data_IF_987679541024
#
_entry.id   IF_987679541024
#
_cell.length_a   1.000
_cell.length_b   1.000
_cell.length_c   1.000
_cell.angle_alpha   90.00
_cell.angle_beta   90.00
_cell.angle_gamma   90.00
#
_symmetry.space_group_name_H-M   'P 1'
#
loop_
_entity.id
_entity.type
_entity.pdbx_description
1 polymer ?
#
# COMPACT_ATOMS: atom_id res chain seq x y z
N UNK A 1 54.20 49.85 -3.80
CA UNK A 1 53.72 48.70 -5.06
C UNK A 1 52.50 48.70 -4.96
N UNK A 2 51.54 49.51 -5.36
CA UNK A 2 51.30 49.36 -6.56
C UNK A 2 50.75 48.11 -7.45
N UNK A 3 49.32 48.21 -8.36
CA UNK A 3 48.66 47.44 -9.27
C UNK A 3 47.92 46.92 -8.89
N UNK A 4 46.61 47.25 -9.85
CA UNK A 4 46.62 48.31 -11.10
C UNK A 4 44.97 47.26 -11.40
N UNK A 5 44.20 48.65 -11.99
CA UNK A 5 42.86 48.29 -12.27
C UNK A 5 42.87 47.28 -13.55
N UNK A 6 42.26 46.61 -14.19
CA UNK A 6 41.02 46.44 -15.51
C UNK A 6 39.57 45.91 -14.93
N UNK A 7 38.59 47.04 -16.14
CA UNK A 7 37.70 46.98 -16.20
C UNK A 7 36.57 46.28 -16.87
N UNK A 8 35.38 45.81 -16.93
CA UNK A 8 34.39 45.30 -17.63
C UNK A 8 35.33 44.33 -19.30
N UNK A 9 34.19 43.17 -19.23
CA UNK A 9 33.59 42.65 -20.63
C UNK A 9 32.07 42.13 -20.12
N UNK A 10 30.84 43.05 -20.62
CA UNK A 10 29.80 42.54 -20.63
C UNK A 10 29.62 42.01 -22.01
N UNK A 11 29.59 40.49 -22.15
CA UNK A 11 28.87 40.06 -23.58
C UNK A 11 27.31 39.04 -23.54
N UNK A 12 26.61 39.43 -23.95
CA UNK A 12 25.06 38.95 -23.81
C UNK A 12 25.53 37.94 -24.72
N UNK A 13 23.43 37.21 -24.90
CA UNK A 13 22.88 36.21 -25.54
C UNK A 13 23.34 34.63 -24.59
N UNK A 14 22.26 33.96 -24.80
CA UNK A 14 21.37 33.75 -25.13
C UNK A 14 20.24 32.93 -24.27
N UNK A 15 18.93 32.58 -24.66
CA UNK A 15 18.33 31.92 -24.11
C UNK A 15 18.40 30.55 -24.15
N UNK A 16 17.92 29.52 -23.52
CA UNK A 16 17.59 28.28 -23.45
C UNK A 16 17.05 27.95 -22.16
N UNK A 17 15.62 27.49 -22.59
CA UNK A 17 14.96 26.65 -21.67
C UNK A 17 14.82 26.71 -20.25
N UNK A 18 14.03 27.65 -19.51
CA UNK A 18 14.06 27.28 -18.20
C UNK A 18 12.94 26.08 -18.26
N UNK A 19 13.84 25.08 -17.53
CA UNK A 19 13.33 24.02 -16.95
C UNK A 19 12.19 24.33 -15.86
N UNK A 20 11.16 24.76 -16.07
CA UNK A 20 9.69 24.44 -15.49
C UNK A 20 9.67 23.34 -14.46
N UNK A 21 10.39 22.77 -13.81
CA UNK A 21 10.18 21.80 -12.87
C UNK A 21 8.62 21.52 -12.90
N UNK A 22 8.00 20.79 -13.08
CA UNK A 22 6.69 20.37 -12.80
C UNK A 22 6.16 20.61 -11.32
N UNK A 23 5.10 21.26 -10.72
CA UNK A 23 4.86 21.43 -9.68
C UNK A 23 4.45 19.96 -8.79
N UNK A 24 5.52 20.03 -7.78
CA UNK A 24 5.57 19.08 -6.69
C UNK A 24 4.46 18.35 -6.53
N UNK A 25 3.18 18.52 -6.63
CA UNK A 25 1.97 17.63 -6.55
C UNK A 25 1.55 17.57 -7.72
N UNK A 26 2.04 17.60 -9.23
CA UNK A 26 1.60 17.29 -10.07
C UNK A 26 2.04 15.21 -10.06
N UNK A 27 1.24 14.59 -11.37
CA UNK A 27 1.18 13.61 -11.71
C UNK A 27 2.62 13.28 -12.66
N UNK A 28 3.65 12.68 -13.14
CA UNK A 28 4.70 13.02 -13.97
C UNK A 28 4.54 11.66 -14.48
N UNK A 29 4.29 11.81 -15.87
CA UNK A 29 3.91 10.75 -16.85
C UNK A 29 5.71 10.17 -17.07
N UNK A 30 5.14 8.71 -16.87
CA UNK A 30 6.12 7.86 -17.80
C UNK A 30 5.53 7.56 -19.54
N UNK A 31 6.50 8.60 -19.77
CA UNK A 31 5.89 8.05 -21.32
C UNK A 31 6.36 7.12 -21.97
N UNK A 32 7.63 6.47 -22.10
CA UNK A 32 8.18 5.19 -22.22
C UNK A 32 8.51 3.59 -21.28
N UNK A 33 7.14 3.90 -20.42
CA UNK A 33 7.18 2.85 -19.24
C UNK A 33 7.01 1.53 -19.72
N UNK A 34 8.30 0.57 -19.83
CA UNK A 34 7.77 -0.89 -20.08
C UNK A 34 7.72 -1.36 -18.83
N UNK A 35 6.29 -2.53 -18.78
CA UNK A 35 6.32 -2.64 -17.39
C UNK A 35 6.58 -3.87 -17.42
N UNK A 36 7.15 -5.08 -18.48
CA UNK A 36 7.22 -6.14 -18.83
C UNK A 36 9.29 -6.20 -18.30
N UNK A 37 9.79 -5.01 -18.35
CA UNK A 37 11.12 -5.21 -18.21
C UNK A 37 11.16 -4.40 -16.75
N UNK A 38 10.21 -3.89 -15.58
CA UNK A 38 10.30 -3.32 -14.66
C UNK A 38 10.52 -4.22 -13.51
N UNK A 39 11.68 -4.15 -12.80
CA UNK A 39 11.72 -4.92 -11.68
C UNK A 39 10.84 -4.71 -10.86
N UNK A 40 10.63 -5.67 -9.78
CA UNK A 40 9.90 -5.16 -8.69
C UNK A 40 10.91 -4.59 -7.69
N UNK A 41 10.64 -3.38 -6.82
CA UNK A 41 11.05 -3.12 -6.07
C UNK A 41 11.55 -3.84 -4.45
N UNK A 42 12.91 -3.94 -4.27
CA UNK A 42 13.82 -4.59 -3.53
C UNK A 42 13.38 -3.90 -2.10
N UNK A 43 12.41 -4.40 -0.99
CA UNK A 43 12.22 -3.48 0.24
C UNK A 43 13.16 -4.44 1.50
N UNK A 44 14.20 -3.88 1.89
CA UNK A 44 14.89 -4.71 3.26
C UNK A 44 14.74 -3.44 4.67
N UNK A 45 13.62 -3.21 5.46
CA UNK A 45 13.35 -2.41 6.35
C UNK A 45 14.02 -3.11 7.56
N UNK A 46 15.06 -4.00 7.46
CA UNK A 46 15.52 -4.53 8.88
C UNK A 46 15.89 -3.52 10.09
N UNK A 47 15.51 -3.77 10.92
CA UNK A 47 16.10 -2.92 12.00
C UNK A 47 16.32 -3.72 13.31
N UNK A 48 17.40 -4.17 13.98
CA UNK A 48 17.93 -4.61 15.16
C UNK A 48 17.11 -4.85 16.35
N UNK A 49 16.29 -3.79 16.47
CA UNK A 49 14.94 -3.47 17.55
C UNK A 49 13.85 -3.17 16.74
N UNK A 50 12.57 -3.43 17.30
CA UNK A 50 11.62 -2.91 16.57
C UNK A 50 10.71 -2.07 17.57
N UNK A 51 10.47 -1.21 16.82
CA UNK A 51 9.92 0.39 17.69
C UNK A 51 8.39 0.24 16.57
N UNK A 52 7.24 0.12 17.38
CA UNK A 52 5.91 0.80 16.77
C UNK A 52 6.02 2.66 17.05
N UNK A 53 6.24 3.00 15.27
CA UNK A 53 6.45 4.67 14.75
C UNK A 53 5.52 4.42 13.57
N UNK A 54 4.80 5.43 13.60
CA UNK A 54 3.90 6.17 12.47
C UNK A 54 5.12 5.95 11.09
N UNK A 55 6.40 5.86 11.45
CA UNK A 55 7.43 5.77 10.18
C UNK A 55 7.28 6.13 9.05
N UNK A 56 6.22 7.41 8.93
CA UNK A 56 6.11 7.98 7.56
C UNK A 56 7.05 8.92 7.14
N UNK A 57 7.58 8.44 5.61
CA UNK A 57 7.97 9.64 5.01
C UNK A 57 7.16 10.24 3.84
N UNK A 58 7.78 11.05 3.40
CA UNK A 58 6.96 12.40 2.44
C UNK A 58 6.92 11.58 0.98
N UNK A 59 6.12 11.45 0.45
CA UNK A 59 6.10 10.77 -1.08
C UNK A 59 5.17 12.07 -2.21
N UNK A 60 5.51 11.59 -3.33
CA UNK A 60 4.32 12.48 -4.30
C UNK A 60 3.85 11.67 -4.91
N UNK A 61 2.40 12.40 -5.47
CA UNK A 61 1.37 11.29 -5.74
C UNK A 61 1.76 10.28 -7.25
N UNK A 62 2.56 11.14 -7.97
CA UNK A 62 3.35 9.95 -9.14
C UNK A 62 4.03 8.91 -8.30
N UNK A 63 3.88 8.23 -6.98
CA UNK A 63 4.58 7.38 -6.74
C UNK A 63 3.29 6.64 -5.39
N UNK A 64 2.03 7.15 -5.79
CA UNK A 64 0.78 6.30 -5.52
C UNK A 64 0.76 5.20 -5.60
N UNK A 65 0.24 5.04 -7.05
CA UNK A 65 0.84 3.33 -7.86
C UNK A 65 1.75 2.70 -8.11
N UNK A 66 2.47 1.67 -7.72
CA UNK A 66 3.46 1.39 -8.46
C UNK A 66 3.48 0.22 -9.33
N UNK A 67 3.79 -0.05 -10.51
CA UNK A 67 3.65 -0.98 -11.50
C UNK A 67 5.00 -2.15 -11.90
N UNK A 68 5.42 -2.84 -11.95
CA UNK A 68 6.69 -3.72 -11.81
C UNK A 68 6.08 -4.88 -13.27
N UNK A 69 7.21 -5.70 -13.67
CA UNK A 69 6.85 -6.95 -14.27
C UNK A 69 5.53 -7.72 -13.92
N UNK A 70 5.34 -7.67 -12.40
CA UNK A 70 4.24 -9.01 -11.74
C UNK A 70 3.45 -8.65 -12.22
N UNK A 71 2.93 -7.40 -12.88
CA UNK A 71 1.32 -6.64 -13.12
C UNK A 71 0.68 -7.15 -13.51
N UNK A 72 0.42 -7.97 -14.40
CA UNK A 72 -0.42 -9.06 -15.45
C UNK A 72 -0.94 -10.60 -14.57
N UNK A 73 0.02 -10.80 -14.03
CA UNK A 73 -0.09 -12.06 -13.07
C UNK A 73 -0.40 -11.25 -11.26
N UNK A 74 -0.22 -10.05 -11.18
CA UNK A 74 -1.49 -9.99 -10.18
C UNK A 74 -2.36 -9.89 -9.81
N UNK A 75 -2.81 -8.99 -10.93
CA UNK A 75 -4.30 -8.51 -11.89
C UNK A 75 -5.45 -9.89 -11.92
N UNK A 76 -4.16 -11.07 -12.82
CA UNK A 76 -5.19 -12.14 -12.84
C UNK A 76 -5.35 -12.99 -11.51
N UNK A 77 -4.14 -12.64 -10.68
CA UNK A 77 -4.65 -13.49 -9.58
C UNK A 77 -5.77 -12.64 -8.77
N UNK A 78 -5.61 -11.47 -8.83
CA UNK A 78 -6.74 -10.61 -7.80
C UNK A 78 -8.35 -10.83 -8.67
N UNK A 79 -8.28 -11.15 -9.92
CA UNK A 79 -9.84 -11.50 -10.11
C UNK A 79 -10.27 -12.55 -9.94
N UNK A 80 -9.48 -14.02 -9.77
CA UNK A 80 -9.45 -15.16 -9.02
C UNK A 80 -10.10 -15.01 -7.41
N UNK A 81 -8.95 -14.58 -6.81
CA UNK A 81 -9.42 -14.30 -5.69
C UNK A 81 -10.73 -13.64 -5.16
N UNK A 82 -11.01 -12.35 -6.23
CA UNK A 82 -12.43 -12.03 -5.54
C UNK A 82 -13.54 -12.85 -6.55
N UNK A 83 -13.58 -13.39 -7.35
CA UNK A 83 -14.54 -14.87 -8.07
C UNK A 83 -14.73 -15.40 -6.84
N UNK A 84 -14.01 -15.94 -5.79
CA UNK A 84 -13.62 -16.86 -5.18
C UNK A 84 -14.84 -16.45 -4.03
N UNK A 85 -14.07 -15.28 -3.19
CA UNK A 85 -13.73 -14.57 -2.11
C UNK A 85 -14.37 -13.53 -2.30
N UNK A 86 -15.33 -13.38 -2.63
CA UNK A 86 -16.20 -11.36 -2.95
C UNK A 86 -16.49 -10.86 -1.78
N UNK A 87 -17.29 -11.90 -0.92
CA UNK A 87 -17.76 -10.94 0.54
C UNK A 87 -16.95 -10.86 1.77
N UNK A 88 -15.62 -11.59 1.54
CA UNK A 88 -14.23 -11.24 2.55
C UNK A 88 -13.54 -10.19 1.63
N UNK A 89 -13.00 -10.33 0.41
CA UNK A 89 -12.26 -8.90 0.14
C UNK A 89 -12.82 -7.85 -0.65
N UNK A 90 -14.30 -7.77 -0.92
CA UNK A 90 -15.02 -6.33 -1.47
C UNK A 90 -15.69 -6.00 -0.42
N UNK A 91 -15.76 -4.80 -0.25
CA UNK A 91 -17.11 -4.16 1.15
C UNK A 91 -17.25 -2.66 0.79
N UNK A 92 -18.27 -2.29 0.66
CA UNK A 92 -18.87 -0.85 1.29
C UNK A 92 -20.11 -0.52 2.07
N UNK A 93 -19.66 0.66 2.55
CA UNK A 93 -21.17 0.68 3.46
C UNK A 93 -21.95 2.34 2.62
N UNK A 94 -23.22 2.71 3.17
CA UNK A 94 -23.49 4.17 2.39
C UNK A 94 -22.28 5.42 2.08
N UNK A 95 -21.86 5.34 3.73
CA UNK A 95 -20.99 6.18 4.41
C UNK A 95 -19.69 6.33 3.15
N UNK A 96 -18.96 4.97 2.24
CA UNK A 96 -18.48 4.60 1.90
C UNK A 96 -18.45 5.58 0.60
N UNK A 97 -19.81 5.57 -0.15
CA UNK A 97 -20.09 5.34 -1.71
C UNK A 97 -19.39 6.45 -2.11
N UNK A 98 -19.41 7.66 -1.60
CA UNK A 98 -18.64 9.00 -2.46
C UNK A 98 -17.74 8.70 -2.47
N UNK A 99 -17.03 7.92 -1.45
CA UNK A 99 -15.16 8.12 -1.62
C UNK A 99 -14.77 6.64 -2.84
N UNK A 100 -15.98 5.59 -2.65
CA UNK A 100 -15.55 4.76 -3.94
C UNK A 100 -15.42 5.25 -4.83
N UNK A 101 -16.49 6.26 -5.56
CA UNK A 101 -16.92 6.76 -6.56
C UNK A 101 -15.94 7.63 -7.04
N UNK A 102 -15.53 8.45 -6.41
CA UNK A 102 -13.92 9.43 -6.01
C UNK A 102 -12.94 8.87 -6.46
N UNK A 103 -12.74 7.88 -5.65
CA UNK A 103 -11.33 6.65 -5.48
C UNK A 103 -11.26 6.13 -7.72
N UNK A 104 -12.83 5.61 -7.86
CA UNK A 104 -12.54 5.26 -9.05
C UNK A 104 -12.24 6.37 -9.91
N UNK A 105 -13.36 7.43 -10.13
CA UNK A 105 -12.95 8.34 -10.87
C UNK A 105 -11.54 9.10 -11.48
N UNK A 106 -10.75 9.14 -10.28
CA UNK A 106 -9.74 9.59 -10.04
C UNK A 106 -8.51 8.16 -10.83
N UNK A 107 -8.76 7.45 -10.29
CA UNK A 107 -7.31 6.73 -10.53
C UNK A 107 -7.61 6.38 -12.44
N UNK A 108 -8.66 5.73 -12.71
CA UNK A 108 -9.26 5.48 -14.08
C UNK A 108 -8.98 6.48 -15.07
N UNK A 109 -9.77 7.96 -14.64
CA UNK A 109 -9.88 8.89 -15.59
C UNK A 109 -8.70 10.08 -15.45
N UNK A 110 -7.99 10.03 -14.30
CA UNK A 110 -7.05 11.10 -13.99
C UNK A 110 -6.06 10.48 -13.69
N UNK A 111 -5.33 9.26 -13.06
CA UNK A 111 -4.42 9.08 -12.71
C UNK A 111 -3.05 7.97 -13.48
N UNK A 112 -4.13 6.68 -13.98
CA UNK A 112 -3.32 5.79 -14.55
C UNK A 112 -3.26 6.30 -16.00
N UNK A 113 -4.07 7.02 -16.58
CA UNK A 113 -3.82 7.15 -18.22
C UNK A 113 -2.42 8.08 -17.83
N UNK A 114 -2.76 9.32 -16.66
CA UNK A 114 -1.53 10.39 -17.32
C UNK A 114 -0.39 9.88 -16.31
N UNK A 115 -0.19 9.00 -15.51
CA UNK A 115 1.43 8.45 -15.25
C UNK A 115 1.75 7.09 -16.04
N UNK A 116 0.93 6.46 -16.47
CA UNK A 116 1.13 4.99 -17.04
C UNK A 116 1.00 4.90 -18.95
N UNK A 117 0.94 5.83 -19.77
CA UNK A 117 0.68 6.31 -20.86
C UNK A 117 0.60 5.00 -21.63
N UNK A 118 1.58 4.43 -21.44
CA UNK A 118 1.84 3.15 -22.48
C UNK A 118 1.02 2.13 -21.99
N UNK A 119 0.38 1.92 -20.95
CA UNK A 119 -0.33 0.74 -20.13
C UNK A 119 -2.06 1.36 -20.55
N UNK A 120 -2.57 2.53 -19.85
CA UNK A 120 -3.57 2.92 -19.99
C UNK A 120 -4.08 3.50 -21.00
N UNK A 121 -5.14 3.66 -21.50
CA UNK A 121 -5.58 4.40 -22.32
C UNK A 121 -6.93 5.23 -22.44
N UNK A 122 -7.57 6.80 -22.42
CA UNK A 122 -9.05 6.99 -22.45
C UNK A 122 -8.95 7.31 -24.12
N UNK A 123 -10.56 6.48 -24.71
CA UNK A 123 -11.11 6.76 -25.56
C UNK A 123 -12.22 7.50 -25.57
N UNK A 124 -12.16 8.75 -26.19
CA UNK A 124 -13.67 9.03 -26.25
C UNK A 124 -14.44 8.19 -27.79
N UNK A 125 -15.57 8.29 -27.86
CA UNK A 125 -16.42 7.78 -29.03
C UNK A 125 -16.02 9.18 -30.11
N UNK A 126 -16.47 8.61 -31.24
CA UNK A 126 -16.45 9.40 -32.71
C UNK A 126 -17.70 10.81 -32.33
N UNK A 127 -18.69 10.46 -31.79
CA UNK A 127 -19.68 11.38 -31.50
C UNK A 127 -19.25 12.54 -30.29
N UNK A 128 -18.21 11.78 -29.71
CA UNK A 128 -18.07 12.24 -28.45
C UNK A 128 -19.02 11.83 -26.64
N UNK A 129 -19.83 11.27 -27.05
CA UNK A 129 -20.66 10.63 -26.11
C UNK A 129 -20.87 9.94 -24.91
N UNK A 130 -19.80 9.27 -25.39
CA UNK A 130 -18.45 8.60 -24.58
C UNK A 130 -17.08 8.63 -24.16
N UNK A 131 -16.66 8.35 -23.06
CA UNK A 131 -15.80 8.06 -23.14
C UNK A 131 -14.97 7.06 -22.30
N UNK A 132 -13.88 5.68 -22.62
CA UNK A 132 -13.96 4.62 -21.72
C UNK A 132 -12.71 4.27 -21.73
N UNK A 133 -12.37 3.89 -20.51
CA UNK A 133 -10.98 3.62 -20.14
C UNK A 133 -10.77 2.13 -20.57
N UNK A 134 -9.53 1.73 -21.21
CA UNK A 134 -8.89 0.76 -21.63
C UNK A 134 -7.79 0.41 -20.92
N UNK A 135 -7.79 -0.44 -20.26
CA UNK A 135 -6.60 -1.53 -19.69
C UNK A 135 -5.63 -2.29 -20.98
N UNK A 136 -4.55 -1.52 -21.60
CA UNK A 136 -3.91 -1.96 -22.44
C UNK A 136 -3.39 -3.56 -22.36
N UNK A 137 -2.77 -3.53 -21.11
CA UNK A 137 -2.30 -5.20 -20.54
C UNK A 137 -3.33 -5.90 -20.79
N UNK A 138 -4.56 -5.82 -20.14
CA UNK A 138 -5.08 -6.94 -19.99
C UNK A 138 -6.55 -7.06 -21.30
N UNK A 139 -6.67 -6.25 -22.11
CA UNK A 139 -7.56 -5.63 -22.71
C UNK A 139 -8.84 -4.98 -22.44
N UNK A 140 -9.00 -5.09 -21.19
CA UNK A 140 -9.90 -5.05 -20.26
C UNK A 140 -10.70 -3.61 -20.53
N UNK A 141 -12.07 -3.10 -20.84
CA UNK A 141 -12.27 -1.90 -20.96
C UNK A 141 -14.00 -1.74 -19.92
N UNK A 142 -13.34 -0.71 -19.70
CA UNK A 142 -14.46 0.24 -18.20
C UNK A 142 -14.62 1.27 -18.59
N UNK A 143 -16.28 1.72 -18.45
CA UNK A 143 -16.81 3.13 -18.01
C UNK A 143 -16.16 4.10 -17.30
N UNK A 144 -15.74 5.19 -18.08
CA UNK A 144 -14.66 6.43 -17.50
C UNK A 144 -15.72 6.60 -16.18
N UNK A 145 -17.43 6.51 -16.11
CA UNK A 145 -17.97 7.33 -14.93
C UNK A 145 -18.37 5.66 -14.36
N UNK A 146 -18.14 6.18 -12.70
CA UNK A 146 -18.52 4.38 -12.21
C UNK A 146 -20.05 4.32 -12.07
N UNK A 147 -20.26 2.87 -11.67
CA UNK A 147 -21.70 2.74 -11.63
C UNK A 147 -22.18 3.22 -10.42
N UNK A 148 -23.21 4.43 -10.78
CA UNK A 148 -23.47 5.26 -10.09
C UNK A 148 -24.36 4.77 -8.54
N UNK A 149 -25.11 4.02 -8.38
CA UNK A 149 -25.35 3.10 -7.29
C UNK A 149 -24.55 1.41 -7.28
N UNK A 150 -23.64 1.38 -7.63
CA UNK A 150 -23.36 0.23 -7.33
C UNK A 150 -21.43 0.25 -6.64
N UNK A 151 -21.18 0.38 -5.96
CA UNK A 151 -20.08 0.18 -5.09
C UNK A 151 -18.63 -0.33 -5.43
N UNK A 152 -20.01 -1.59 -5.14
CA UNK A 152 -19.02 -3.05 -5.15
C UNK A 152 -18.92 -3.52 -6.29
N UNK A 153 -19.23 -3.18 -7.86
CA UNK A 153 -18.89 -3.00 -9.04
C UNK A 153 -17.60 -2.04 -9.20
N UNK A 154 -17.72 -0.78 -9.08
CA UNK A 154 -16.89 0.53 -9.21
C UNK A 154 -15.61 -0.24 -8.09
N UNK A 155 -15.25 -0.78 -6.84
CA UNK A 155 -14.22 -1.34 -6.32
C UNK A 155 -14.10 -3.15 -7.31
N UNK A 156 -14.71 -3.83 -7.70
CA UNK A 156 -14.50 -4.68 -8.75
C UNK A 156 -13.52 -4.20 -9.81
N UNK A 157 -14.00 -2.98 -10.76
CA UNK A 157 -13.07 -2.48 -11.54
C UNK A 157 -11.93 -2.09 -11.45
N UNK A 158 -11.71 -1.20 -10.12
CA UNK A 158 -10.40 -0.94 -9.49
C UNK A 158 -9.34 -2.21 -9.21
N UNK A 159 -10.21 -3.33 -8.61
CA UNK A 159 -9.26 -4.50 -8.03
C UNK A 159 -8.62 -4.95 -9.46
N UNK A 160 -9.42 -5.20 -10.62
CA UNK A 160 -8.92 -5.29 -12.08
C UNK A 160 -8.20 -4.86 -12.79
N UNK A 161 -7.68 -3.72 -11.84
CA UNK A 161 -6.70 -2.61 -13.07
C UNK A 161 -5.83 -2.21 -11.76
N UNK A 162 -6.04 -2.22 -10.89
CA UNK A 162 -5.12 -1.74 -9.90
C UNK A 162 -4.60 -2.78 -9.01
N UNK A 163 -3.27 -3.13 -8.56
CA UNK A 163 -2.87 -4.51 -7.99
C UNK A 163 -3.01 -4.08 -6.64
N UNK A 164 -2.56 -2.64 -5.86
CA UNK A 164 -2.98 -2.15 -4.34
C UNK A 164 -4.05 -2.57 -4.03
N UNK A 165 -3.59 -3.08 -3.10
CA UNK A 165 -5.09 -3.01 -1.91
C UNK A 165 -5.55 -2.15 -1.46
N UNK A 166 -6.61 -1.52 -1.14
CA UNK A 166 -7.28 -0.28 -1.17
C UNK A 166 -8.22 -0.37 0.50
N UNK A 167 -7.94 0.61 1.72
CA UNK A 167 -9.01 0.88 2.24
C UNK A 167 -9.39 2.43 2.10
N UNK A 168 -10.69 3.20 2.24
CA UNK A 168 -11.22 3.80 2.57
C UNK A 168 -11.85 4.59 3.80
N UNK A 169 -10.67 5.90 4.23
CA UNK A 169 -11.22 6.07 5.68
C UNK A 169 -11.86 7.53 5.21
N UNK A 170 -13.33 7.35 5.95
CA UNK A 170 -13.91 8.84 6.34
C UNK A 170 -13.70 9.06 7.81
N UNK A 171 -13.64 10.32 8.23
CA UNK A 171 -13.21 11.20 9.58
C UNK A 171 -14.96 11.02 9.81
N UNK A 172 -15.52 10.75 11.36
CA UNK A 172 -16.76 10.90 11.34
C UNK A 172 -16.92 12.27 11.99
N UNK A 173 -18.16 12.77 11.36
CA UNK A 173 -18.55 14.13 11.54
C UNK A 173 -18.69 14.46 13.27
N UNK A 174 -18.37 15.70 13.99
CA UNK A 174 -18.83 16.48 14.92
C UNK A 174 -20.27 15.62 15.20
N UNK A 175 -20.78 15.16 16.50
CA UNK A 175 -22.21 14.96 16.47
C UNK A 175 -22.79 13.62 16.15
N UNK A 176 -22.14 12.34 15.93
CA UNK A 176 -22.74 11.43 15.37
C UNK A 176 -21.88 10.41 16.87
N UNK A 177 -22.68 10.08 18.04
CA UNK A 177 -22.08 9.80 19.08
C UNK A 177 -21.25 10.25 19.48
N UNK A 178 -20.76 11.49 20.96
CA UNK A 178 -20.00 11.82 21.18
C UNK A 178 -18.94 11.47 21.61
N UNK A 179 -18.63 9.60 21.39
CA UNK A 179 -17.76 8.86 21.90
C UNK A 179 -16.64 8.88 20.24
N UNK A 180 -17.12 9.00 19.28
CA UNK A 180 -16.75 8.51 18.12
C UNK A 180 -16.23 9.98 16.93
N UNK A 181 -16.78 11.23 17.51
CA UNK A 181 -16.74 12.52 16.38
C UNK A 181 -14.91 12.96 16.38
N UNK A 182 -14.70 13.15 15.44
CA UNK A 182 -13.53 13.10 14.76
C UNK A 182 -12.42 11.97 14.32
N UNK A 183 -12.84 10.98 14.51
CA UNK A 183 -12.15 9.73 14.52
C UNK A 183 -12.74 9.21 13.03
N UNK A 184 -11.94 8.31 12.65
CA UNK A 184 -11.66 7.49 11.59
C UNK A 184 -12.32 6.54 11.19
N UNK A 185 -13.28 6.31 10.51
CA UNK A 185 -13.83 4.91 9.85
C UNK A 185 -13.55 4.10 8.77
N UNK A 186 -13.17 2.67 8.78
CA UNK A 186 -13.44 1.87 7.52
C UNK A 186 -14.35 2.02 6.72
N UNK A 187 -14.86 2.56 5.71
CA UNK A 187 -15.69 2.79 5.16
C UNK A 187 -15.72 1.74 3.84
N UNK A 188 -15.20 1.49 3.20
CA UNK A 188 -14.74 0.79 2.11
C UNK A 188 -13.63 0.33 1.79
N UNK A 189 -13.42 -0.70 1.05
CA UNK A 189 -12.20 -1.51 0.85
C UNK A 189 -12.25 -2.60 -0.52
N UNK A 190 -10.83 -2.66 -0.86
CA UNK A 190 -11.13 -3.65 -1.98
C UNK A 190 -9.29 -4.26 -1.80
N UNK A 191 -9.44 -5.55 -0.57
CA UNK A 191 -8.11 -6.21 -0.17
C UNK A 191 -8.36 -8.01 -0.96
N UNK A 192 -7.42 -7.77 -1.71
CA UNK A 192 -6.96 -9.67 -1.79
C UNK A 192 -6.16 -9.74 -1.83
N UNK A 193 -4.98 -9.42 -1.34
CA UNK A 193 -3.74 -9.68 -0.58
C UNK A 193 -3.75 -9.28 0.80
N UNK A 194 -5.02 -9.91 1.78
CA UNK A 194 -4.94 -9.85 2.71
C UNK A 194 -3.40 -10.72 3.74
N UNK A 195 -2.95 -10.02 4.72
CA UNK A 195 -1.94 -10.93 5.21
C UNK A 195 -2.61 -11.14 6.72
N UNK A 196 -2.99 -11.93 7.46
CA UNK A 196 -3.09 -12.66 8.78
C UNK A 196 -4.44 -11.83 8.94
N UNK A 197 -5.27 -11.34 8.25
CA UNK A 197 -6.79 -10.45 8.81
C UNK A 197 -7.70 -10.62 7.87
N UNK A 198 -9.05 -10.94 8.26
CA UNK A 198 -10.12 -10.64 7.63
C UNK A 198 -10.27 -9.11 7.04
N UNK A 199 -10.66 -8.67 5.75
CA UNK A 199 -10.88 -7.09 5.90
C UNK A 199 -12.36 -6.64 6.14
N UNK A 200 -12.69 -8.17 5.49
CA UNK A 200 -14.14 -7.36 6.05
C UNK A 200 -14.54 -7.31 7.52
N UNK A 201 -14.04 -8.07 8.70
CA UNK A 201 -13.87 -7.56 10.12
C UNK A 201 -14.12 -6.21 10.08
N UNK A 202 -12.88 -5.23 9.28
CA UNK A 202 -12.86 -4.00 9.34
C UNK A 202 -13.69 -2.80 8.90
N UNK A 203 -14.43 -3.55 8.11
CA UNK A 203 -15.46 -2.82 7.70
C UNK A 203 -16.45 -1.95 8.71
N UNK A 204 -16.74 -0.70 8.70
CA UNK A 204 -17.67 -0.03 9.91
C UNK A 204 -16.94 0.10 10.93
N UNK A 205 -15.74 0.08 10.91
CA UNK A 205 -15.11 0.09 12.23
C UNK A 205 -13.97 1.58 12.73
N UNK A 206 -14.13 2.08 13.49
CA UNK A 206 -12.91 3.64 13.59
C UNK A 206 -11.50 2.26 13.94
N UNK A 207 -10.53 3.63 13.43
CA UNK A 207 -9.15 2.94 13.36
C UNK A 207 -8.95 2.58 14.44
N UNK A 208 -9.62 2.80 15.78
CA UNK A 208 -8.94 2.49 17.20
C UNK A 208 -9.43 0.43 17.33
N UNK A 209 -10.50 0.59 16.82
CA UNK A 209 -10.92 -0.77 16.60
C UNK A 209 -10.64 -1.53 15.20
N UNK A 210 -10.63 -0.88 14.38
CA UNK A 210 -9.73 -2.24 13.32
C UNK A 210 -7.86 -2.64 13.77
N UNK A 211 -7.54 -1.40 14.85
CA UNK A 211 -6.02 -2.15 15.47
C UNK A 211 -6.12 -2.46 16.74
N UNK A 212 -7.18 -2.27 17.70
CA UNK A 212 -7.38 -3.58 18.55
C UNK A 212 -5.92 -4.74 18.59
N UNK A 213 -6.11 -5.76 17.98
CA UNK A 213 -5.40 -6.52 18.10
C UNK A 213 -3.71 -6.70 17.57
N UNK A 214 -3.22 -4.89 17.27
CA UNK A 214 -1.82 -4.62 16.98
C UNK A 214 -1.54 -4.22 18.78
N UNK A 215 -0.44 -5.17 19.25
CA UNK A 215 0.39 -4.46 20.07
C UNK A 215 1.11 -3.18 20.51
N UNK A 216 0.67 -2.66 20.86
CA UNK A 216 1.45 -1.19 21.61
C UNK A 216 0.46 -0.11 20.33
N UNK A 217 -0.49 -0.53 20.12
CA UNK A 217 -1.60 0.85 19.00
C UNK A 217 -1.71 1.92 19.89
N UNK A 218 -1.98 1.88 21.48
CA UNK A 218 -2.13 2.66 22.31
C UNK A 218 -1.12 3.99 22.09
N UNK A 219 -0.19 3.58 22.06
CA UNK A 219 0.86 4.59 21.66
C UNK A 219 0.98 5.42 20.55
N UNK A 220 1.06 4.98 19.40
CA UNK A 220 0.51 5.39 18.29
C UNK A 220 -0.73 5.55 17.61
N UNK A 221 -1.91 5.67 17.95
CA UNK A 221 -3.18 5.65 17.58
C UNK A 221 -3.55 7.13 18.11
N UNK A 222 -2.88 7.97 18.92
CA UNK A 222 -3.78 9.30 18.98
C UNK A 222 -3.14 10.35 18.17
N UNK A 223 -1.34 10.00 17.86
CA UNK A 223 -0.92 10.46 17.06
C UNK A 223 -1.02 10.40 15.53
N UNK A 224 -1.84 9.26 14.93
CA UNK A 224 -2.46 8.55 13.64
C UNK A 224 -3.24 9.42 13.48
N UNK A 225 -4.60 10.01 14.51
CA UNK A 225 -5.44 9.85 14.31
C UNK A 225 -5.37 11.62 13.90
N UNK A 226 -4.60 12.42 14.48
CA UNK A 226 -4.22 13.73 14.39
C UNK A 226 -3.47 14.05 13.12
N UNK A 227 -2.72 13.18 12.61
CA UNK A 227 -1.76 13.22 11.36
C UNK A 227 -2.75 13.06 10.52
N UNK A 228 -4.18 12.09 10.42
CA UNK A 228 -4.92 11.95 9.64
C UNK A 228 -6.06 12.94 9.59
N UNK A 229 -6.25 13.51 10.50
CA UNK A 229 -7.19 14.62 10.31
C UNK A 229 -6.52 16.24 9.75
N UNK A 230 -5.18 16.12 9.79
CA UNK A 230 -4.31 17.47 9.14
C UNK A 230 -3.85 17.30 7.53
N UNK A 231 -3.98 15.78 7.30
CA UNK A 231 -3.60 15.26 5.70
C UNK A 231 -4.08 16.16 4.84
N UNK A 232 -3.56 16.99 4.05
CA UNK A 232 -4.06 17.92 3.10
C UNK A 232 -3.74 17.21 1.57
N UNK A 233 -4.39 17.74 1.01
CA UNK A 233 -4.58 17.08 -0.57
C UNK A 233 -3.67 17.47 -1.25
N UNK A 234 -3.06 16.53 -2.15
CA UNK A 234 -1.83 16.73 -3.30
C UNK A 234 -0.58 16.38 -2.22
N UNK A 235 -1.07 15.81 -0.95
CA UNK A 235 0.34 15.53 -0.34
C UNK A 235 0.03 13.68 0.02
N UNK A 236 1.03 13.34 -0.55
CA UNK A 236 1.20 11.54 0.62
C UNK A 236 1.87 11.15 0.67
N UNK A 237 1.80 10.56 2.05
CA UNK A 237 3.11 10.08 2.20
C UNK A 237 3.42 8.27 2.13
N UNK A 238 4.09 7.93 2.27
CA UNK A 238 4.58 6.29 2.68
C UNK A 238 5.18 5.69 3.63
N UNK A 239 4.83 4.05 3.76
CA UNK A 239 5.33 3.70 4.81
C UNK A 239 5.90 2.73 4.31
N UNK A 240 7.05 1.37 5.24
CA UNK A 240 7.27 0.17 4.70
C UNK A 240 6.60 -1.02 6.58
N UNK A 241 5.44 -1.76 5.90
CA UNK A 241 5.32 -2.69 6.92
C UNK A 241 5.51 -4.26 6.22
N UNK A 242 6.53 -5.29 7.26
CA UNK A 242 6.65 -6.48 6.79
C UNK A 242 6.65 -7.60 8.15
N UNK A 243 6.79 -8.76 7.79
CA UNK A 243 6.72 -9.84 8.49
C UNK A 243 6.85 -11.22 7.38
N UNK A 244 7.03 -12.08 7.97
CA UNK A 244 7.34 -13.44 7.44
C UNK A 244 6.24 -14.18 7.99
N UNK A 245 5.84 -15.05 6.38
CA UNK A 245 5.07 -16.07 6.79
C UNK A 245 5.24 -17.20 6.21
N UNK A 246 5.11 -18.13 6.07
CA UNK A 246 5.46 -19.58 6.05
C UNK A 246 4.64 -20.08 4.43
N UNK A 247 4.66 -19.71 3.51
CA UNK A 247 4.07 -19.89 2.19
C UNK A 247 4.05 -18.82 1.31
N UNK A 248 4.07 -19.11 0.13
CA UNK A 248 4.17 -18.25 -0.70
C UNK A 248 2.73 -17.12 -1.50
N UNK A 249 1.64 -17.45 -0.60
CA UNK A 249 0.16 -16.96 -0.90
C UNK A 249 0.38 -15.80 -1.12
N UNK A 250 -0.16 -14.99 -2.02
CA UNK A 250 -0.88 -13.26 -1.04
C UNK A 250 -2.01 -13.23 -0.62
N UNK A 251 -3.13 -14.03 -0.59
CA UNK A 251 -4.45 -14.19 0.11
C UNK A 251 -4.11 -14.70 0.86
N UNK A 252 -4.02 -14.39 2.03
CA UNK A 252 -3.98 -14.88 3.36
C UNK A 252 -4.72 -14.16 4.51
N UNK A 253 -6.36 -14.16 4.66
CA UNK A 253 -7.40 -13.44 5.46
C UNK A 253 -6.77 -14.22 6.95
N UNK A 254 -6.18 -15.18 7.27
CA UNK A 254 -5.99 -15.98 8.51
C UNK A 254 -4.82 -16.75 8.49
N UNK A 255 -4.75 -17.31 10.00
CA UNK A 255 -3.27 -17.92 9.83
C UNK A 255 -2.06 -17.15 9.87
N UNK A 256 -1.64 -15.95 9.17
CA UNK A 256 -0.04 -15.17 9.74
C UNK A 256 -0.01 -14.47 10.60
N UNK A 257 -1.04 -13.84 11.72
CA UNK A 257 -0.82 -12.91 12.97
C UNK A 257 -1.91 -13.95 14.09
N UNK A 258 -1.04 -14.26 15.27
CA UNK A 258 -1.32 -14.87 16.35
C UNK A 258 -2.24 -13.75 17.04
N UNK A 259 -3.69 -13.98 17.31
CA UNK A 259 -4.76 -13.18 18.06
C UNK A 259 -4.57 -13.44 19.49
N UNK A 260 -5.24 -12.68 20.24
CA UNK A 260 -5.01 -12.85 21.72
C UNK A 260 -5.78 -14.14 22.35
N UNK A 261 -6.95 -14.35 21.57
CA UNK A 261 -7.54 -15.91 21.45
C UNK A 261 -6.97 -16.72 21.51
N UNK A 262 -5.79 -16.88 20.60
CA UNK A 262 -4.77 -18.28 19.69
C UNK A 262 -3.93 -18.08 21.17
N UNK A 263 -3.32 -17.30 21.39
CA UNK A 263 -1.82 -17.60 21.50
C UNK A 263 -1.65 -18.50 22.89
N UNK A 264 -3.11 -19.08 23.50
CA UNK A 264 -2.56 -20.43 24.18
C UNK A 264 -2.52 -21.55 23.36
N UNK A 265 -2.75 -21.73 22.16
CA UNK A 265 -2.41 -22.85 21.20
C UNK A 265 -0.99 -22.63 20.39
N UNK A 266 -0.76 -21.60 20.71
CA UNK A 266 0.34 -21.59 19.34
C UNK A 266 1.76 -22.10 20.77
N UNK A 267 2.07 -23.34 20.02
CA UNK A 267 3.25 -23.66 20.33
C UNK A 267 4.81 -23.09 19.47
N UNK A 268 6.26 -23.51 20.22
CA UNK A 268 7.32 -23.07 19.48
C UNK A 268 7.21 -23.94 18.56
N UNK A 269 8.16 -24.19 16.64
CA UNK A 269 7.89 -24.78 15.98
C UNK A 269 8.99 -25.54 16.35
N UNK A 270 8.89 -27.13 16.26
CA UNK A 270 9.97 -28.01 16.12
C UNK A 270 10.48 -28.06 14.89
N UNK A 271 12.06 -28.75 14.88
CA UNK A 271 12.43 -29.09 13.96
C UNK A 271 11.42 -29.73 12.62
N UNK A 272 11.45 -28.75 11.42
CA UNK A 272 10.82 -29.66 10.10
C UNK A 272 9.15 -29.17 10.32
N UNK A 273 8.62 -28.96 11.14
CA UNK A 273 7.31 -28.02 11.48
C UNK A 273 7.36 -27.02 10.37
N UNK A 274 7.96 -26.09 9.65
CA UNK A 274 8.33 -25.20 9.12
C UNK A 274 9.15 -25.46 7.56
N UNK A 275 8.74 -25.18 6.40
CA UNK A 275 9.09 -25.32 5.34
C UNK A 275 9.64 -23.49 4.75
N UNK A 276 10.69 -23.62 4.83
CA UNK A 276 11.52 -22.65 4.89
C UNK A 276 11.55 -22.32 3.38
N UNK A 277 11.49 -23.01 2.20
CA UNK A 277 11.29 -23.02 0.95
C UNK A 277 9.95 -21.99 0.47
N UNK A 278 9.07 -22.57 1.02
CA UNK A 278 7.78 -21.74 1.31
C UNK A 278 7.88 -20.57 1.99
N UNK A 279 8.83 -19.93 2.94
CA UNK A 279 8.25 -19.13 3.55
C UNK A 279 9.02 -18.03 2.96
N UNK A 280 8.22 -16.99 2.61
CA UNK A 280 8.85 -15.39 2.11
C UNK A 280 8.49 -14.33 3.70
N UNK A 281 9.34 -13.62 2.94
CA UNK A 281 9.62 -12.24 3.32
C UNK A 281 8.36 -11.20 2.78
N UNK A 282 7.37 -11.10 3.61
CA UNK A 282 6.26 -10.36 3.42
C UNK A 282 6.68 -8.89 3.60
N UNK A 283 6.11 -7.84 2.59
CA UNK A 283 6.90 -6.44 2.48
C UNK A 283 5.52 -5.92 1.87
N UNK A 284 5.06 -4.97 2.30
CA UNK A 284 3.75 -3.88 2.15
C UNK A 284 4.77 -2.75 2.11
N UNK A 285 4.22 -2.10 0.36
CA UNK A 285 4.52 -0.74 0.34
C UNK A 285 3.17 0.21 0.78
N UNK A 286 2.79 0.62 1.72
CA UNK A 286 1.80 1.56 2.15
C UNK A 286 1.61 3.41 2.00
N UNK A 287 0.57 3.24 1.27
CA UNK A 287 0.91 4.98 0.80
C UNK A 287 -0.31 5.30 1.49
N UNK A 288 -0.59 6.67 1.83
CA UNK A 288 -1.62 7.40 2.46
C UNK A 288 -1.98 8.84 1.74
N UNK A 289 -3.16 8.80 0.91
CA UNK A 289 -3.41 10.35 0.01
C UNK A 289 -4.91 10.62 0.81
N UNK A 290 -5.18 11.85 0.50
CA UNK A 290 -6.33 12.60 0.73
C UNK A 290 -7.19 12.83 -0.46
N UNK A 291 -8.65 12.22 -0.70
CA UNK A 291 -9.23 12.69 -1.91
C UNK A 291 -9.81 14.09 -1.84
N UNK A 292 -9.73 14.49 -3.06
CA UNK A 292 -10.23 16.02 -2.97
C UNK A 292 -11.66 16.67 -3.18
N UNK A 293 -12.48 15.50 -3.00
CA UNK A 293 -13.84 16.18 -3.41
C UNK A 293 -14.58 15.62 -1.98
N UNK A 294 -13.98 13.98 -1.84
CA UNK A 294 -15.03 13.55 -0.63
C UNK A 294 -13.96 13.79 0.99
N UNK A 295 -12.99 14.31 0.56
CA UNK A 295 -11.65 14.54 1.72
C UNK A 295 -11.46 12.80 2.66
N UNK A 296 -11.61 11.95 2.15
CA UNK A 296 -11.62 10.72 2.28
C UNK A 296 -9.99 10.24 2.44
N UNK A 297 -9.52 9.68 2.52
CA UNK A 297 -8.71 9.37 2.87
C UNK A 297 -8.18 7.48 1.98
N UNK A 298 -7.59 7.63 1.31
CA UNK A 298 -6.99 6.45 0.72
C UNK A 298 -5.99 6.17 0.71
N UNK A 299 -6.08 4.95 1.83
CA UNK A 299 -4.86 3.93 2.46
C UNK A 299 -4.93 2.87 1.46
N UNK A 300 -3.66 2.90 0.65
CA UNK A 300 -3.52 2.09 -0.35
C UNK A 300 -1.74 1.02 -0.31
N UNK A 301 -2.02 -0.22 -0.19
CA UNK A 301 -0.56 -0.51 -0.53
C UNK A 301 -0.93 -1.90 -1.06
N UNK A 302 0.57 -2.04 -1.76
CA UNK A 302 0.90 -3.17 -3.07
C UNK A 302 2.07 -3.63 -2.04
N UNK A 303 1.56 -5.28 -1.97
CA UNK A 303 2.39 -6.36 -1.33
C UNK A 303 3.55 -6.94 -1.82
N UNK A 304 4.19 -7.04 -1.59
CA UNK A 304 5.54 -7.75 -2.48
C UNK A 304 5.83 -9.31 -1.23
N UNK A 305 6.24 -10.55 -2.17
CA UNK A 305 6.62 -11.48 -1.70
C UNK A 305 8.23 -11.59 -2.14
N UNK A 306 9.16 -12.06 -1.26
CA UNK A 306 10.55 -11.92 -1.34
C UNK A 306 10.53 -13.19 -0.69
N UNK A 307 11.42 -14.32 -1.69
CA UNK A 307 11.59 -15.49 -1.23
C UNK A 307 13.13 -15.25 0.15
N UNK A 308 13.25 -16.63 1.33
CA UNK A 308 14.20 -16.30 1.65
C UNK A 308 15.64 -16.77 1.52
N UNK A 309 15.50 -17.53 1.01
CA UNK A 309 16.85 -17.91 -0.48
C UNK A 309 17.79 -16.82 -1.27
N UNK A 310 16.59 -15.50 -1.73
CA UNK A 310 16.90 -14.72 -2.47
C UNK A 310 17.68 -13.40 -1.33
N UNK A 311 16.49 -13.27 -0.02
CA UNK A 311 17.78 -12.15 0.56
C UNK A 311 18.57 -13.06 1.12
N UNK A 312 19.10 -14.62 1.44
CA UNK A 312 20.07 -15.32 1.45
C UNK A 312 21.28 -14.89 0.72
N UNK A 313 20.97 -14.83 -0.47
CA UNK A 313 21.72 -14.75 -1.81
C UNK A 313 22.11 -13.37 -1.79
N UNK A 314 21.25 -12.44 -1.89
CA UNK A 314 21.78 -10.93 -1.69
C UNK A 314 22.97 -11.34 -0.29
N UNK A 315 23.35 -11.65 0.57
CA UNK A 315 23.83 -11.58 1.37
C UNK A 315 23.47 -10.71 3.29
N UNK A 316 22.15 -10.94 3.36
CA UNK A 316 21.55 -10.20 4.15
C UNK A 316 20.41 -11.10 4.96
N UNK A 317 21.16 -12.35 4.68
CA UNK A 317 20.69 -13.54 6.01
C UNK A 317 20.53 -13.07 7.51
N UNK A 318 21.93 -12.78 7.82
CA UNK A 318 22.18 -12.46 9.24
C UNK A 318 21.31 -11.23 9.58
N UNK A 319 21.12 -10.26 8.73
CA UNK A 319 20.57 -8.82 8.96
C UNK A 319 19.11 -8.86 9.41
N UNK A 320 18.86 -10.07 8.27
CA UNK A 320 16.69 -10.13 8.65
C UNK A 320 16.95 -10.85 10.12
N UNK A 321 17.67 -12.03 9.79
CA UNK A 321 17.44 -12.76 11.41
C UNK A 321 17.51 -11.90 12.41
N UNK A 322 18.56 -11.10 12.23
CA UNK A 322 18.57 -9.90 13.76
C UNK A 322 17.39 -8.71 13.98
N UNK A 323 16.72 -8.88 12.54
CA UNK A 323 15.86 -8.13 12.48
C UNK A 323 14.54 -9.27 12.79
N UNK A 324 14.57 -10.44 12.83
CA UNK A 324 13.06 -11.00 13.40
C UNK A 324 13.55 -11.00 14.85
N UNK A 325 14.93 -11.30 15.59
CA UNK A 325 15.14 -11.43 17.02
C UNK A 325 14.70 -9.71 17.63
N UNK A 326 14.71 -8.94 16.69
CA UNK A 326 14.37 -7.26 17.24
C UNK A 326 12.67 -7.39 17.52
N UNK A 327 11.98 -7.79 16.37
CA UNK A 327 10.85 -8.39 16.84
C UNK A 327 10.37 -8.27 18.56
N UNK A 328 11.29 -8.70 19.50
CA UNK A 328 11.01 -9.30 20.84
C UNK A 328 12.11 -7.76 21.58
N UNK A 329 12.37 -7.20 20.81
CA UNK A 329 13.15 -5.85 21.60
C UNK A 329 12.57 -4.54 21.13
N UNK A 330 12.72 -3.59 21.49
CA UNK A 330 12.78 -1.99 21.22
C UNK A 330 11.16 -1.64 22.24
N UNK A 331 9.95 -1.05 21.65
CA UNK A 331 9.02 -0.45 22.39
C UNK A 331 8.22 -1.43 22.61
N UNK A 332 7.74 -2.22 22.02
CA UNK A 332 5.96 -3.20 21.70
C UNK A 332 6.38 -4.77 21.18
N UNK A 333 7.58 -5.08 22.49
CA UNK A 333 7.84 -6.70 22.47
C UNK A 333 6.87 -7.65 21.97
N UNK A 334 5.54 -7.40 22.44
CA UNK A 334 4.85 -8.63 21.96
C UNK A 334 4.38 -8.69 20.10
N UNK A 335 5.00 -7.85 19.74
CA UNK A 335 5.06 -7.94 18.18
C UNK A 335 5.39 -9.33 17.80
N UNK A 336 6.75 -9.90 17.98
CA UNK A 336 7.07 -11.44 17.98
C UNK A 336 5.70 -11.98 17.82
N UNK A 337 5.03 -12.37 19.01
CA UNK A 337 3.74 -12.83 18.93
C UNK A 337 3.16 -12.77 18.22
N UNK A 338 2.82 -11.43 17.96
CA UNK A 338 1.75 -10.92 16.65
C UNK A 338 1.51 -11.05 15.47
N UNK A 339 3.57 -11.43 15.39
CA UNK A 339 3.46 -11.50 13.79
C UNK A 339 4.20 -12.88 13.38
N UNK A 340 3.52 -13.62 14.65
CA UNK A 340 3.78 -14.98 14.22
C UNK A 340 4.96 -15.92 14.89
N UNK A 341 6.35 -14.81 15.36
CA UNK A 341 7.65 -15.59 15.58
C UNK A 341 7.19 -16.44 16.35
N UNK A 342 6.64 -16.70 17.07
CA UNK A 342 6.73 -17.97 17.48
C UNK A 342 6.31 -19.10 17.03
N UNK A 343 5.92 -19.12 15.74
CA UNK A 343 5.85 -20.20 14.92
C UNK A 343 7.09 -20.93 13.66
N UNK A 344 7.72 -19.70 13.84
CA UNK A 344 8.80 -19.87 12.67
C UNK A 344 9.98 -19.35 13.00
N UNK A 345 10.03 -18.66 13.94
CA UNK A 345 11.29 -17.72 14.10
C UNK A 345 12.86 -18.38 14.13
N UNK A 346 12.50 -19.77 14.93
CA UNK A 346 13.63 -20.23 14.72
C UNK A 346 14.24 -20.89 13.39
N UNK A 347 13.17 -21.99 13.31
CA UNK A 347 13.56 -22.21 11.90
C UNK A 347 13.90 -21.03 10.74
N UNK A 348 13.31 -20.61 10.83
CA UNK A 348 14.03 -18.73 9.61
C UNK A 348 15.62 -18.77 10.21
N UNK A 349 15.35 -18.19 11.52
CA UNK A 349 16.48 -17.65 11.94
C UNK A 349 17.44 -18.50 11.42
N UNK A 350 17.45 -19.96 11.87
CA UNK A 350 18.30 -20.97 11.45
C UNK A 350 18.96 -21.02 9.48
N UNK A 351 17.62 -21.28 9.17
CA UNK A 351 18.38 -20.56 7.87
C UNK A 351 18.54 -19.45 7.28
N UNK A 352 18.52 -18.45 7.77
CA UNK A 352 18.71 -16.98 7.12
C UNK A 352 20.54 -17.29 7.45
N UNK A 353 20.93 -17.86 8.50
CA UNK A 353 22.50 -17.78 9.26
C UNK A 353 23.24 -18.73 8.62
N UNK A 354 22.50 -20.07 8.26
CA UNK A 354 23.54 -20.98 7.65
C UNK A 354 24.21 -20.62 6.48
#
# INVERSE_FOLDING_TARGET
MAWKHVVSEKKSNDASAASQSAPKDAIEPLADFDWTQTEPRRFRPFKPAYNITMALQSSTPSDLIVIDRTYLEGITERRRIIAENAATVLGAIPQGHGAVMETYTYLLGEYLPARYPTMFELRTSTDGSSTTFINKVTSAEFPLSPPPDDALAALRILAETVEDDMFLLVQQPDGTDSASAGEHMAVAFVCCHAGGFDPAEKLGKLLAAVHAPVPAYDKIGPSMERFFARADVGKSVKRINWAIQTHANMFAPTGNHVHAGDAAAVREAEPGDVDVAAARLRVELQTLSRLPRTRALLFSFKTYLYSLADVKAEGLGPQLAEAVDGLRKGNAPAMWVYKGGVRWGRAVCEHLRS
#
